data_IF_409020165416
#
_entry.id   IF_409020165416
#
_cell.length_a   1.000
_cell.length_b   1.000
_cell.length_c   1.000
_cell.angle_alpha   90.00
_cell.angle_beta   90.00
_cell.angle_gamma   90.00
#
_symmetry.space_group_name_H-M   'P 1'
#
loop_
_entity.id
_entity.type
_entity.pdbx_description
1 polymer ?
#
# COMPACT_ATOMS: atom_id res chain seq x y z
N UNK A 1 -0.97 -5.03 4.75
CA UNK A 1 -0.92 -4.99 5.84
C UNK A 1 -1.83 -4.34 6.46
N UNK A 2 -2.92 -3.83 6.20
CA UNK A 2 -4.01 -3.41 6.54
C UNK A 2 -5.11 -3.89 6.09
N UNK A 3 -6.58 -4.23 6.66
CA UNK A 3 -8.07 -4.71 6.37
C UNK A 3 -9.22 -4.31 5.70
N UNK A 4 -9.05 -2.51 6.08
CA UNK A 4 -9.42 -1.60 4.92
C UNK A 4 -8.80 -0.27 4.67
N UNK A 5 -8.81 0.42 3.90
CA UNK A 5 -8.48 1.93 3.54
C UNK A 5 -8.14 2.74 5.26
N UNK A 6 -9.46 2.77 5.11
CA UNK A 6 -9.23 3.69 6.88
C UNK A 6 -8.41 3.24 8.06
N UNK A 7 -8.27 1.79 7.56
CA UNK A 7 -7.12 1.68 8.96
C UNK A 7 -5.69 1.55 8.21
N UNK A 8 -5.81 1.50 7.10
CA UNK A 8 -4.62 1.75 6.50
C UNK A 8 -3.50 3.18 6.65
N UNK A 9 -4.53 4.56 6.57
CA UNK A 9 -4.18 5.68 7.27
C UNK A 9 -4.01 5.67 7.82
N UNK A 10 -4.85 5.54 9.24
CA UNK A 10 -4.40 5.14 10.52
C UNK A 10 -3.47 4.66 10.73
N UNK A 11 -2.86 3.89 10.44
CA UNK A 11 -1.32 2.60 10.44
C UNK A 11 -0.45 3.92 9.60
N UNK A 12 -0.29 4.56 8.31
CA UNK A 12 0.21 5.50 8.08
C UNK A 12 0.45 6.98 8.93
N UNK A 13 -0.67 7.37 9.64
CA UNK A 13 -0.64 8.40 10.44
C UNK A 13 0.04 8.16 12.15
N UNK A 14 0.05 7.02 12.61
CA UNK A 14 0.66 6.61 13.50
C UNK A 14 2.03 6.00 13.42
N UNK A 15 2.73 6.15 12.46
CA UNK A 15 4.27 6.29 12.15
C UNK A 15 4.80 4.69 11.79
N UNK A 16 3.66 3.59 11.65
CA UNK A 16 3.98 2.30 11.67
C UNK A 16 4.93 2.15 10.77
N UNK A 17 5.28 2.88 9.29
CA UNK A 17 6.02 2.43 8.04
C UNK A 17 6.69 3.15 8.26
N UNK A 18 8.24 2.70 7.53
CA UNK A 18 9.46 2.94 6.86
C UNK A 18 9.33 2.94 5.49
N UNK A 19 9.70 4.34 4.68
CA UNK A 19 10.06 3.72 2.83
C UNK A 19 11.30 4.25 2.89
N UNK A 20 12.10 3.31 2.43
CA UNK A 20 13.77 3.27 1.99
C UNK A 20 14.72 3.43 3.98
N UNK A 21 14.42 3.07 4.64
CA UNK A 21 14.52 3.28 6.25
C UNK A 21 14.16 4.97 6.88
N UNK A 22 13.21 5.40 6.25
CA UNK A 22 12.92 7.11 6.98
C UNK A 22 11.12 6.61 7.02
N UNK A 23 10.89 7.43 7.96
CA UNK A 23 9.55 7.16 9.19
C UNK A 23 8.52 8.16 7.85
N UNK A 24 7.70 7.36 7.51
CA UNK A 24 6.88 8.30 6.75
C UNK A 24 5.63 8.37 7.17
N UNK A 25 4.76 9.33 7.68
CA UNK A 25 3.17 9.53 8.15
C UNK A 25 3.05 10.13 7.17
N UNK A 26 2.27 10.22 6.34
CA UNK A 26 1.98 11.03 5.10
C UNK A 26 1.20 10.29 4.23
N UNK A 27 -0.49 9.79 4.54
CA UNK A 27 -0.84 8.72 3.85
C UNK A 27 -1.06 9.43 2.37
N UNK A 28 -0.93 10.47 1.74
CA UNK A 28 -0.55 10.67 0.12
C UNK A 28 0.84 10.50 -0.02
N UNK A 29 1.27 9.89 0.62
CA UNK A 29 3.26 10.10 -0.08
C UNK A 29 2.95 9.38 -1.26
N UNK A 30 3.62 9.53 -2.35
CA UNK A 30 3.86 9.10 -3.49
C UNK A 30 5.06 8.42 -3.74
N UNK A 31 4.88 6.96 -3.83
CA UNK A 31 6.03 6.29 -4.18
C UNK A 31 6.53 5.60 -5.61
N UNK A 32 8.15 5.79 -5.41
CA UNK A 32 8.54 5.67 -6.39
C UNK A 32 9.03 4.46 -6.74
N UNK A 33 9.02 3.37 -8.19
CA UNK A 33 9.33 2.57 -8.76
C UNK A 33 10.65 1.94 -8.03
N UNK A 34 11.24 1.17 -7.21
CA UNK A 34 11.71 0.37 -6.57
C UNK A 34 11.51 1.01 -4.94
N UNK A 35 11.00 1.66 -4.95
CA UNK A 35 11.08 2.07 -2.99
C UNK A 35 10.71 0.78 -2.53
N UNK A 36 11.45 0.59 -1.24
CA UNK A 36 10.85 -0.56 -0.61
C UNK A 36 10.50 -0.32 1.04
N UNK A 37 8.94 -0.70 1.00
CA UNK A 37 7.67 -0.39 2.48
C UNK A 37 8.39 -1.24 3.49
N UNK A 38 8.72 -0.90 4.50
CA UNK A 38 8.87 -1.83 5.91
C UNK A 38 7.74 -1.23 7.39
N UNK A 39 7.39 -2.20 7.63
CA UNK A 39 7.14 -2.21 8.82
C UNK A 39 8.06 -1.69 10.28
N UNK A 40 7.83 -0.46 11.34
CA UNK A 40 8.52 -0.36 12.10
C UNK A 40 8.81 -1.86 13.13
N UNK A 41 10.03 -1.93 13.73
CA UNK A 41 9.93 -3.36 14.18
C UNK A 41 9.19 -3.34 15.41
N UNK A 42 9.30 -2.11 16.22
CA UNK A 42 8.26 -2.15 17.24
C UNK A 42 6.74 -2.58 17.17
N UNK A 43 5.84 -2.51 15.90
CA UNK A 43 4.72 -2.47 15.73
C UNK A 43 4.76 -3.86 14.42
N UNK A 44 5.97 -4.70 14.65
CA UNK A 44 5.46 -6.06 13.88
C UNK A 44 5.13 -6.86 14.63
N UNK A 45 5.06 -7.04 15.82
CA UNK A 45 4.49 -7.75 16.89
C UNK A 45 3.18 -7.23 17.19
N UNK A 46 2.18 -5.88 16.54
CA UNK A 46 0.63 -6.11 16.46
C UNK A 46 0.19 -6.90 15.70
N UNK A 47 -1.13 -7.62 16.68
CA UNK A 47 -1.96 -8.96 15.81
C UNK A 47 -2.55 -8.09 14.77
N UNK A 48 -2.70 -6.71 14.88
CA UNK A 48 -3.41 -6.23 13.21
C UNK A 48 -2.36 -6.37 12.18
N UNK A 49 -1.32 -6.48 12.15
CA UNK A 49 -0.41 -6.81 10.84
C UNK A 49 0.05 -8.08 10.57
N UNK A 50 -0.68 -9.17 11.36
CA UNK A 50 -0.59 -10.81 11.75
C UNK A 50 -2.20 -11.03 10.97
N UNK A 51 -3.42 -10.56 11.53
CA UNK A 51 -4.37 -10.78 10.80
C UNK A 51 -4.55 -10.25 9.61
N UNK A 52 -4.40 -9.05 9.40
CA UNK A 52 -4.47 -8.65 7.70
C UNK A 52 -3.45 -9.30 6.89
N UNK A 53 -2.49 -10.04 7.09
CA UNK A 53 -1.55 -10.60 6.14
C UNK A 53 -2.12 -12.29 6.28
N UNK A 54 -2.74 -13.02 7.22
CA UNK A 54 -3.83 -14.34 7.20
C UNK A 54 -4.74 -13.77 5.96
N UNK A 55 -5.38 -13.15 5.72
CA UNK A 55 -6.56 -13.00 5.29
C UNK A 55 -6.30 -12.62 3.51
N UNK A 56 -5.53 -12.20 3.52
CA UNK A 56 -5.00 -11.38 2.50
C UNK A 56 -4.15 -12.71 1.32
N UNK A 57 -4.15 -12.66 0.00
CA UNK A 57 -3.44 -13.61 -1.05
C UNK A 57 -2.04 -13.42 -1.00
N UNK A 58 -0.86 -13.27 -0.94
CA UNK A 58 0.32 -13.23 -1.61
C UNK A 58 0.56 -12.95 -2.63
N UNK A 59 0.47 -11.17 -3.01
CA UNK A 59 0.74 -11.10 -4.07
C UNK A 59 -0.54 -10.43 -4.71
N UNK A 60 -1.43 -9.09 -4.74
CA UNK A 60 -2.74 -9.21 -5.17
C UNK A 60 -2.50 -8.56 -6.23
N UNK A 61 -0.92 -8.19 -6.58
CA UNK A 61 -1.09 -7.03 -7.62
C UNK A 61 0.46 -7.59 -8.81
N UNK A 62 0.34 -7.56 -10.11
CA UNK A 62 1.81 -7.80 -10.42
C UNK A 62 2.96 -6.66 -9.95
N UNK A 63 2.45 -5.08 -9.85
CA UNK A 63 3.41 -3.88 -9.45
C UNK A 63 3.85 -4.35 -7.96
N UNK A 64 3.44 -4.59 -7.22
CA UNK A 64 3.81 -4.63 -5.73
C UNK A 64 4.26 -6.15 -5.32
N UNK A 65 4.91 -6.32 -4.49
CA UNK A 65 5.91 -7.36 -3.78
C UNK A 65 5.46 -7.19 -2.53
N UNK A 66 4.88 -8.25 -1.82
CA UNK A 66 4.73 -8.09 -0.65
C UNK A 66 5.66 -9.46 0.16
N UNK A 67 6.69 -9.25 1.09
CA UNK A 67 7.28 -10.59 2.02
C UNK A 67 6.72 -10.42 3.33
N UNK A 68 6.19 -11.68 3.60
CA UNK A 68 4.98 -11.78 4.34
C UNK A 68 6.28 -12.09 5.58
N UNK A 69 7.67 -12.42 5.91
CA UNK A 69 8.60 -12.88 6.86
C UNK A 69 8.92 -11.47 7.54
N UNK A 70 9.34 -10.81 6.70
CA UNK A 70 9.81 -9.60 7.32
C UNK A 70 9.03 -8.18 7.50
N UNK A 71 7.64 -8.66 7.39
CA UNK A 71 6.62 -7.23 6.79
C UNK A 71 7.18 -6.20 5.93
N UNK A 72 7.82 -6.82 4.89
CA UNK A 72 8.50 -5.47 3.37
C UNK A 72 7.34 -6.04 2.89
N UNK A 73 7.40 -4.59 1.81
CA UNK A 73 6.71 -4.46 0.18
C UNK A 73 7.69 -3.94 -0.40
N UNK A 74 7.80 -3.92 -1.87
CA UNK A 74 8.33 -3.14 -2.50
C UNK A 74 7.22 -3.15 -3.76
N UNK A 75 7.60 -1.61 -4.36
CA UNK A 75 6.83 -1.39 -4.85
C UNK A 75 7.73 -1.18 -6.60
N UNK A 76 7.12 -2.64 -7.81
CA UNK A 76 8.67 -3.21 -8.94
C UNK A 76 7.93 -2.10 -10.13
N UNK A 77 6.95 -1.47 -10.35
CA UNK A 77 6.74 -0.53 -11.31
C UNK A 77 5.38 0.34 -11.24
N UNK A 78 5.18 1.50 -12.00
CA UNK A 78 3.87 1.79 -12.03
C UNK A 78 3.07 0.75 -12.95
N UNK A 79 1.70 0.85 -12.43
CA UNK A 79 0.25 -0.24 -13.02
C UNK A 79 -0.01 0.54 -14.46
N UNK A 80 -0.37 -0.47 -15.12
CA UNK A 80 -0.95 -0.22 -16.56
C UNK A 80 -2.54 -0.28 -16.16
N UNK A 81 -3.03 0.68 -17.19
CA UNK A 81 -4.74 0.62 -17.10
C UNK A 81 -5.16 -0.65 -16.72
N UNK A 82 -4.61 -1.56 -17.52
CA UNK A 82 -5.23 -2.83 -17.79
C UNK A 82 -5.45 -4.02 -16.51
N UNK A 83 -4.34 -3.62 -15.64
CA UNK A 83 -4.08 -3.86 -14.59
C UNK A 83 -4.78 -3.55 -13.08
N UNK A 84 -5.20 -2.74 -13.24
CA UNK A 84 -6.27 -1.71 -12.29
C UNK A 84 -7.40 -2.58 -12.19
N UNK A 85 -7.51 -3.60 -11.49
CA UNK A 85 -9.09 -4.27 -11.31
C UNK A 85 -10.09 -3.60 -11.19
N UNK A 86 -10.13 -2.26 -11.09
CA UNK A 86 -11.34 -1.36 -10.82
C UNK A 86 -11.78 -1.05 -12.25
N UNK A 87 -13.31 -1.43 -11.95
CA UNK A 87 -14.05 -1.05 -13.72
C UNK A 87 -14.77 0.18 -13.36
N UNK A 88 -14.27 1.33 -13.71
CA UNK A 88 -14.80 2.62 -13.72
C UNK A 88 -14.30 3.19 -14.53
N UNK A 89 -15.22 4.11 -15.73
CA UNK A 89 -14.95 4.89 -16.34
C UNK A 89 -14.58 6.52 -16.32
N UNK A 90 -12.95 6.77 -16.95
CA UNK A 90 -12.16 7.87 -16.54
C UNK A 90 -13.09 8.86 -17.53
N UNK A 91 -13.50 8.78 -18.85
CA UNK A 91 -13.80 9.36 -19.60
C UNK A 91 -14.62 10.49 -18.74
N UNK A 92 -16.00 9.83 -17.56
CA UNK A 92 -16.85 10.63 -16.92
C UNK A 92 -16.47 11.04 -16.05
N UNK A 93 -15.28 11.31 -15.24
CA UNK A 93 -14.51 11.66 -14.65
C UNK A 93 -14.18 13.18 -15.48
N UNK A 94 -13.30 12.90 -16.89
CA UNK A 94 -12.58 14.04 -17.71
C UNK A 94 -13.84 14.60 -17.97
N UNK A 95 -15.18 14.14 -18.54
CA UNK A 95 -16.26 15.29 -18.79
C UNK A 95 -16.96 16.23 -18.05
N UNK A 96 -16.66 15.29 -16.42
CA UNK A 96 -17.47 16.22 -15.34
C UNK A 96 -16.33 17.76 -14.80
N UNK A 97 -14.86 17.55 -15.00
CA UNK A 97 -14.18 18.43 -14.74
C UNK A 97 -13.72 19.24 -16.20
N UNK A 98 -14.17 19.07 -17.26
CA UNK A 98 -14.28 19.91 -18.67
C UNK A 98 -15.05 21.03 -18.74
N UNK A 99 -16.50 20.89 -17.64
CA UNK A 99 -17.20 22.11 -17.82
C UNK A 99 -16.71 23.68 -17.14
#
# INVERSE_FOLDING_TARGET
FANSRAQARQLVLHRHFYVNGEIVNIPSYSLKVGDVITVKEKSKKMDVFHNALRVRKSNPYEWIEVEKANLSGRFMKLPERSEIPINVNEQLIVELYSK
#
